data_IF_972298282725
#
_entry.id   IF_972298282725
#
_cell.length_a   1.000
_cell.length_b   1.000
_cell.length_c   1.000
_cell.angle_alpha   90.00
_cell.angle_beta   90.00
_cell.angle_gamma   90.00
#
_symmetry.space_group_name_H-M   'P 1'
#
loop_
_entity.id
_entity.type
_entity.pdbx_description
1 polymer ?
#
# COMPACT_ATOMS: atom_id res chain seq x y z
N UNK A 1 -32.51 18.07 10.69
CA UNK A 1 -31.59 18.25 10.55
C UNK A 1 -30.81 17.02 10.97
N UNK A 2 -31.30 15.71 10.09
CA UNK A 2 -30.43 14.72 10.22
C UNK A 2 -29.02 14.46 10.29
N UNK A 3 -28.37 14.31 11.55
CA UNK A 3 -27.03 14.35 11.64
C UNK A 3 -26.95 12.62 10.79
N UNK A 4 -27.09 12.58 10.21
CA UNK A 4 -26.07 11.37 9.73
C UNK A 4 -24.70 11.12 9.83
N UNK A 5 -24.45 10.26 10.52
CA UNK A 5 -24.10 9.85 11.47
C UNK A 5 -22.62 9.06 9.84
N UNK A 6 -21.58 9.90 9.24
CA UNK A 6 -20.72 9.71 8.72
C UNK A 6 -19.93 8.11 8.88
N UNK A 7 -20.15 7.32 7.77
CA UNK A 7 -19.83 5.88 7.59
C UNK A 7 -18.60 5.63 8.32
N UNK A 8 -17.91 5.07 8.91
CA UNK A 8 -16.74 5.45 9.88
C UNK A 8 -15.57 3.94 9.27
N UNK A 9 -16.63 3.48 8.38
CA UNK A 9 -15.56 1.83 8.09
C UNK A 9 -14.81 2.51 6.81
N UNK A 10 -13.45 2.53 7.13
CA UNK A 10 -12.49 2.80 5.91
C UNK A 10 -12.66 1.86 4.51
N UNK A 11 -13.12 2.71 3.78
CA UNK A 11 -13.29 1.95 2.13
C UNK A 11 -12.01 0.52 1.70
N UNK A 12 -12.46 0.02 1.50
CA UNK A 12 -11.74 -1.55 1.17
C UNK A 12 -10.50 -1.49 0.33
N UNK A 13 -10.16 -0.32 -0.95
CA UNK A 13 -9.71 -0.08 -1.51
C UNK A 13 -8.50 1.04 -0.80
N UNK A 14 -8.84 1.97 -0.24
CA UNK A 14 -7.94 2.63 0.76
C UNK A 14 -7.21 2.34 1.83
N UNK A 15 -7.93 0.66 2.54
CA UNK A 15 -7.34 0.32 3.52
C UNK A 15 -5.86 -0.95 2.30
N UNK A 16 -6.43 -1.43 1.42
CA UNK A 16 -5.55 -2.03 0.42
C UNK A 16 -4.13 -1.13 0.25
N UNK A 17 -4.38 0.21 0.05
CA UNK A 17 -3.59 1.27 -0.81
C UNK A 17 -2.85 1.31 0.75
N UNK A 18 -2.98 1.61 1.83
CA UNK A 18 -2.47 1.74 3.05
C UNK A 18 -1.33 0.65 3.34
N UNK A 19 -1.68 -0.34 3.25
CA UNK A 19 -0.93 -1.89 3.42
C UNK A 19 -0.24 -1.90 2.48
N UNK A 20 -0.08 -1.31 0.95
CA UNK A 20 0.86 -1.42 0.32
C UNK A 20 2.05 -0.42 0.15
N UNK A 21 1.51 0.91 0.79
CA UNK A 21 2.33 2.35 0.88
C UNK A 21 3.38 1.56 2.85
N UNK A 22 2.56 1.09 3.79
CA UNK A 22 3.14 0.53 4.47
C UNK A 22 4.05 -0.99 4.45
N UNK A 23 4.08 -1.41 3.62
CA UNK A 23 4.93 -3.18 2.99
C UNK A 23 6.20 -2.01 1.90
N UNK A 24 6.32 -0.86 0.94
CA UNK A 24 6.69 -0.77 0.47
C UNK A 24 7.88 -0.03 1.53
N UNK A 25 7.66 0.78 2.51
CA UNK A 25 8.09 1.97 3.59
C UNK A 25 9.18 0.72 4.26
N UNK A 26 8.61 -0.70 4.67
CA UNK A 26 9.00 -1.71 5.34
C UNK A 26 10.45 -2.54 5.12
N UNK A 27 10.06 -2.32 3.55
CA UNK A 27 10.47 -2.88 2.53
C UNK A 27 12.21 -2.11 2.42
N UNK A 28 11.77 -1.48 1.46
CA UNK A 28 13.24 -0.46 1.69
C UNK A 28 14.23 -0.13 3.37
N UNK A 29 13.14 -0.07 4.49
CA UNK A 29 14.06 0.01 5.87
C UNK A 29 14.50 -0.96 5.82
N UNK A 30 14.06 -2.23 5.45
CA UNK A 30 15.07 -3.55 5.67
C UNK A 30 15.75 -3.56 4.83
N UNK A 31 16.36 -3.37 3.33
CA UNK A 31 16.77 -3.08 2.52
C UNK A 31 18.15 -2.80 3.35
N UNK A 32 17.92 -1.33 3.72
CA UNK A 32 19.13 -0.57 4.44
C UNK A 32 19.26 -0.99 6.13
N UNK A 33 19.28 -2.53 6.28
CA UNK A 33 19.70 -3.01 7.63
C UNK A 33 18.78 -2.01 8.57
N UNK A 34 18.17 -1.46 8.69
CA UNK A 34 17.42 -0.35 9.79
C UNK A 34 16.33 -0.96 10.33
N UNK A 35 16.30 -0.63 11.79
CA UNK A 35 15.25 -0.99 12.66
C UNK A 35 14.06 -0.44 12.63
N UNK A 36 12.41 -0.50 13.13
CA UNK A 36 11.55 -0.06 13.23
C UNK A 36 11.90 1.32 13.98
N UNK A 37 12.45 1.08 15.07
CA UNK A 37 12.94 2.26 15.87
C UNK A 37 13.90 3.29 15.13
N UNK A 38 15.00 2.73 14.60
CA UNK A 38 15.61 3.70 14.40
C UNK A 38 15.62 4.17 12.72
N UNK A 39 14.54 3.96 11.98
CA UNK A 39 13.75 4.86 10.80
C UNK A 39 12.78 5.52 11.88
N UNK A 40 11.87 5.35 13.00
CA UNK A 40 11.49 6.21 13.77
C UNK A 40 12.67 7.58 14.27
N UNK A 41 13.33 6.76 14.76
CA UNK A 41 14.45 8.36 15.29
C UNK A 41 14.86 9.31 14.00
N UNK A 42 14.82 9.07 12.58
CA UNK A 42 15.70 9.58 11.75
C UNK A 42 13.66 10.58 11.20
N UNK A 43 13.17 9.84 11.05
CA UNK A 43 11.55 10.42 11.51
C UNK A 43 11.04 11.22 12.11
N UNK A 44 11.53 11.58 13.30
CA UNK A 44 11.29 11.88 14.54
C UNK A 44 9.60 11.80 14.97
N UNK A 45 9.87 10.16 15.03
CA UNK A 45 8.40 9.56 15.23
C UNK A 45 8.83 8.45 16.09
N UNK A 46 7.47 8.45 16.87
CA UNK A 46 7.80 6.54 17.99
C UNK A 46 8.04 5.65 16.94
N UNK A 47 8.73 4.52 17.33
CA UNK A 47 8.40 2.59 17.07
C UNK A 47 7.18 2.32 16.71
N UNK A 48 6.28 3.15 17.61
CA UNK A 48 4.84 2.28 17.46
C UNK A 48 4.05 3.13 16.13
N UNK A 49 4.26 4.37 15.99
CA UNK A 49 4.13 5.49 14.59
C UNK A 49 4.26 4.56 13.80
N UNK A 50 5.49 4.21 13.40
CA UNK A 50 6.37 3.53 11.95
C UNK A 50 5.67 2.16 11.93
N UNK A 51 5.23 1.38 13.07
CA UNK A 51 4.61 0.01 13.03
C UNK A 51 3.07 0.26 12.58
N UNK A 52 2.63 1.07 13.05
CA UNK A 52 1.08 1.26 12.50
C UNK A 52 1.24 1.91 11.02
N UNK A 53 2.17 2.78 10.72
CA UNK A 53 2.07 2.87 8.96
C UNK A 53 3.06 1.65 8.20
N UNK A 54 3.66 0.83 8.90
CA UNK A 54 4.18 0.08 7.84
C UNK A 54 3.10 -1.47 8.07
N UNK A 55 2.25 -1.32 9.07
CA UNK A 55 1.19 -2.12 8.68
C UNK A 55 -0.17 -1.79 7.89
N UNK A 56 -0.32 0.07 7.22
CA UNK A 56 -1.22 0.25 6.97
C UNK A 56 -2.47 0.61 7.54
N UNK A 57 -2.21 0.77 9.26
CA UNK A 57 -3.41 0.64 9.99
C UNK A 57 -3.99 2.44 10.34
N UNK A 58 -2.88 3.05 9.61
CA UNK A 58 -2.99 4.70 9.62
C UNK A 58 -2.20 4.78 8.13
N UNK A 59 -3.47 6.00 7.18
CA UNK A 59 -2.15 6.43 6.16
C UNK A 59 -1.02 7.37 6.61
N UNK A 60 -0.34 7.57 5.47
CA UNK A 60 1.03 8.39 5.73
C UNK A 60 0.29 9.66 5.00
N UNK A 61 0.36 11.21 5.42
CA UNK A 61 0.24 11.75 4.26
C UNK A 61 1.79 12.32 3.38
N UNK A 62 0.88 12.84 2.59
CA UNK A 62 1.95 13.01 0.97
C UNK A 62 3.52 13.08 1.41
N UNK A 63 3.38 14.37 2.40
CA UNK A 63 4.00 15.16 3.22
C UNK A 63 5.05 13.92 3.90
N UNK A 64 4.33 13.19 4.84
CA UNK A 64 5.49 12.32 5.64
C UNK A 64 5.96 11.38 4.65
N UNK A 65 5.16 11.12 3.45
CA UNK A 65 5.80 9.90 2.45
C UNK A 65 6.45 10.69 1.84
N UNK A 66 6.62 12.00 1.17
CA UNK A 66 8.33 12.46 0.77
C UNK A 66 9.02 12.62 1.70
N UNK A 67 9.09 12.92 3.17
CA UNK A 67 10.07 12.12 4.30
C UNK A 67 10.64 10.81 3.89
N UNK A 68 9.56 9.89 3.81
CA UNK A 68 10.47 8.31 3.97
C UNK A 68 10.98 8.37 2.64
N UNK A 69 10.37 8.68 1.65
CA UNK A 69 11.36 8.65 0.25
C UNK A 69 12.82 8.72 0.60
N UNK A 70 12.97 10.31 1.11
CA UNK A 70 14.26 11.07 1.18
C UNK A 70 15.16 10.10 2.16
N UNK A 71 14.90 9.52 3.46
CA UNK A 71 15.33 8.64 4.26
C UNK A 71 15.65 7.77 3.67
N UNK A 72 14.92 7.10 3.04
CA UNK A 72 15.00 5.58 2.72
C UNK A 72 15.53 5.52 1.32
N UNK A 73 16.06 6.58 0.31
CA UNK A 73 16.65 7.23 -0.73
C UNK A 73 16.28 6.53 -1.58
N UNK A 74 14.98 6.85 -1.72
CA UNK A 74 14.16 6.25 -2.74
C UNK A 74 13.52 7.18 -3.97
N UNK A 75 13.62 7.02 -5.09
CA UNK A 75 12.35 7.86 -6.16
C UNK A 75 11.02 7.37 -6.01
N UNK A 76 10.08 9.08 -6.37
CA UNK A 76 9.14 8.63 -6.64
C UNK A 76 8.87 8.04 -8.00
N UNK A 77 9.60 7.86 -8.70
CA UNK A 77 9.55 6.62 -9.58
C UNK A 77 9.50 5.33 -9.36
N UNK A 78 9.95 4.71 -8.37
CA UNK A 78 10.26 3.41 -7.57
C UNK A 78 9.03 3.46 -6.81
N UNK A 79 8.71 4.53 -5.78
CA UNK A 79 7.56 4.13 -5.08
C UNK A 79 6.07 4.23 -6.04
N UNK A 80 6.06 4.69 -7.40
CA UNK A 80 4.55 4.99 -8.11
C UNK A 80 4.80 3.45 -8.44
N UNK A 81 5.51 2.83 -9.24
CA UNK A 81 5.74 1.85 -9.47
C UNK A 81 5.52 0.63 -8.92
N UNK A 82 6.26 0.71 -7.70
CA UNK A 82 6.09 -0.59 -6.93
C UNK A 82 4.54 -0.31 -5.74
N UNK A 83 4.18 0.30 -5.51
CA UNK A 83 2.66 0.29 -5.20
C UNK A 83 1.34 0.51 -5.96
N UNK A 84 1.57 1.89 -6.49
CA UNK A 84 0.34 1.77 -7.43
C UNK A 84 0.83 1.18 -8.95
N UNK A 85 1.32 0.79 -9.60
CA UNK A 85 1.10 0.33 -11.06
C UNK A 85 1.38 -1.28 -11.13
N UNK A 86 2.49 -1.46 -10.26
CA UNK A 86 2.54 -2.99 -10.91
C UNK A 86 1.26 -4.06 -9.93
N UNK A 87 0.71 -2.93 -9.07
CA UNK A 87 -0.50 -3.78 -8.35
C UNK A 87 -1.59 -3.81 -9.81
N UNK A 88 -1.88 -2.99 -10.04
CA UNK A 88 -2.81 -2.69 -11.47
C UNK A 88 -2.57 -3.58 -12.37
N UNK A 89 -1.15 -3.62 -13.06
CA UNK A 89 -0.55 -4.70 -13.75
C UNK A 89 -1.16 -6.29 -13.49
N UNK A 90 -1.08 -6.59 -12.10
CA UNK A 90 -1.48 -8.18 -11.63
C UNK A 90 -2.77 -7.92 -11.86
N UNK A 91 -3.60 -6.93 -11.30
CA UNK A 91 -4.98 -6.98 -11.59
C UNK A 91 -5.81 -7.62 -12.74
N UNK A 92 -4.92 -6.30 -13.69
CA UNK A 92 -5.54 -6.74 -15.31
C UNK A 92 -5.37 -8.22 -15.54
N UNK A 93 -3.65 -8.51 -15.24
CA UNK A 93 -3.87 -10.06 -16.01
C UNK A 93 -5.01 -10.72 -15.04
N UNK A 94 -4.87 -11.00 -14.17
CA UNK A 94 -5.76 -11.86 -13.04
C UNK A 94 -7.44 -12.15 -13.67
N UNK A 95 -8.16 -10.64 -13.90
CA UNK A 95 -9.04 -10.76 -14.53
C UNK A 95 -9.31 -10.91 -15.77
N UNK A 96 -8.24 -10.88 -17.02
CA UNK A 96 -8.02 -11.60 -18.00
C UNK A 96 -7.86 -12.75 -18.37
N UNK A 97 -7.27 -13.75 -17.30
CA UNK A 97 -7.47 -15.37 -16.83
C UNK A 97 -8.59 -15.77 -16.35
N UNK A 98 -9.48 -14.95 -15.54
CA UNK A 98 -10.64 -15.18 -15.11
C UNK A 98 -11.91 -15.22 -16.49
N UNK A 99 -11.62 -14.02 -16.71
CA UNK A 99 -12.72 -14.03 -18.09
C UNK A 99 -12.38 -15.41 -19.06
N UNK A 100 -11.36 -15.72 -19.65
CA UNK A 100 -10.82 -16.77 -20.81
C UNK A 100 -11.27 -18.39 -19.52
N UNK A 101 -11.31 -18.44 -18.53
CA UNK A 101 -11.43 -19.42 -17.42
C UNK A 101 -13.23 -19.65 -18.00
N UNK A 102 -13.84 -18.53 -17.85
CA UNK A 102 -15.52 -18.54 -17.60
C UNK A 102 -15.31 -18.93 -19.21
N UNK A 103 -14.80 -18.60 -20.37
CA UNK A 103 -15.38 -19.19 -21.57
C UNK A 103 -14.98 -20.18 -22.25
N UNK A 104 -13.95 -20.67 -21.46
CA UNK A 104 -14.15 -22.28 -21.61
C UNK A 104 -14.94 -22.79 -21.10
N UNK A 105 -15.19 -22.92 -19.88
CA UNK A 105 -16.64 -23.71 -19.03
C UNK A 105 -17.69 -23.56 -19.95
N UNK A 106 -18.08 -22.54 -20.26
CA UNK A 106 -19.59 -22.23 -20.71
C UNK A 106 -19.59 -22.41 -22.33
N UNK A 107 -18.26 -23.30 -22.81
CA UNK A 107 -18.26 -24.15 -24.13
C UNK A 107 -18.03 -25.56 -23.83
N UNK A 108 -18.07 -25.78 -22.72
CA UNK A 108 -18.12 -27.10 -22.24
C UNK A 108 -19.61 -27.74 -21.65
N UNK A 109 -20.64 -27.42 -22.39
CA UNK A 109 -22.05 -27.78 -21.90
C UNK A 109 -22.97 -27.54 -23.20
N UNK A 110 -21.72 -27.71 -24.32
CA UNK A 110 -22.67 -28.55 -25.70
C UNK A 110 -22.01 -29.46 -25.91
#
# INVERSE_FOLDING_TARGET
MNDETVNTQPHESLVLFNRRVGLFIRQCRVKLDMTGHELGQKMHLSQQQISRYERGVCSVSLYQLNLFMKVLGVSWHEFMHEVVEAPLLLQEQKDKVRMRAQDSDAMSWR
#
